data_IF_762720507414
#
_entry.id   IF_762720507414
#
_cell.length_a   1.000
_cell.length_b   1.000
_cell.length_c   1.000
_cell.angle_alpha   90.00
_cell.angle_beta   90.00
_cell.angle_gamma   90.00
#
_symmetry.space_group_name_H-M   'P 1'
#
loop_
_entity.id
_entity.type
_entity.pdbx_description
1 polymer ?
#
# COMPACT_ATOMS: atom_id res chain seq x y z
N UNK A 1 -8.94 11.11 16.16
CA UNK A 1 -9.51 10.46 14.67
C UNK A 1 -8.18 10.87 13.84
N UNK A 2 -7.69 9.58 13.67
CA UNK A 2 -6.16 9.91 12.55
C UNK A 2 -6.86 10.67 11.44
N UNK A 3 -5.70 11.15 10.86
CA UNK A 3 -6.03 12.15 9.58
C UNK A 3 -6.17 11.26 8.64
N UNK A 4 -6.93 11.18 7.64
CA UNK A 4 -6.60 10.16 6.34
C UNK A 4 -5.07 10.29 5.53
N UNK A 5 -4.25 11.42 5.70
CA UNK A 5 -2.84 11.95 5.46
C UNK A 5 -2.29 11.02 6.09
N UNK A 6 -2.34 10.44 7.77
CA UNK A 6 -1.10 9.83 8.38
C UNK A 6 -2.00 8.68 8.42
N UNK A 7 -2.81 8.28 8.18
CA UNK A 7 -3.26 6.74 7.58
C UNK A 7 -2.47 6.35 6.13
N UNK A 8 -2.42 7.06 5.44
CA UNK A 8 -1.49 7.20 4.46
C UNK A 8 -0.11 6.86 4.46
N UNK A 9 -0.24 7.61 5.46
CA UNK A 9 1.13 8.43 5.67
C UNK A 9 1.97 8.16 6.94
N UNK A 10 2.02 7.09 7.91
CA UNK A 10 2.26 7.04 9.14
C UNK A 10 3.85 7.97 9.54
N UNK A 11 3.80 8.63 10.55
CA UNK A 11 5.15 8.66 10.89
C UNK A 11 5.89 8.03 11.96
N UNK A 12 5.06 6.54 12.62
CA UNK A 12 5.88 6.20 13.12
C UNK A 12 7.63 6.09 12.74
N UNK A 13 7.78 5.71 13.89
CA UNK A 13 9.69 4.93 13.41
C UNK A 13 9.99 4.31 12.37
N UNK A 14 11.10 4.96 11.66
CA UNK A 14 10.95 3.44 10.34
C UNK A 14 10.19 3.43 9.08
N UNK A 15 9.11 4.00 9.28
CA UNK A 15 7.95 3.55 8.48
C UNK A 15 7.75 4.60 7.09
N UNK A 16 8.72 5.76 7.53
CA UNK A 16 9.16 6.78 6.20
C UNK A 16 10.61 6.88 5.67
N UNK A 17 10.73 6.64 4.74
CA UNK A 17 12.05 6.72 4.38
C UNK A 17 12.16 7.22 2.92
N UNK A 18 13.17 7.48 2.06
CA UNK A 18 13.33 7.92 0.84
C UNK A 18 12.99 6.84 -0.01
N UNK A 19 12.60 5.75 -0.27
CA UNK A 19 11.67 4.70 -1.05
C UNK A 19 10.04 5.08 -0.95
N UNK A 20 9.92 5.20 0.72
CA UNK A 20 8.57 5.84 0.36
C UNK A 20 8.58 7.32 -0.16
N UNK A 21 9.27 8.08 -0.11
CA UNK A 21 9.19 9.30 -1.18
C UNK A 21 8.85 9.51 -2.51
N UNK A 22 10.09 8.33 -2.73
CA UNK A 22 10.17 8.11 -4.44
C UNK A 22 8.51 7.11 -4.88
N UNK A 23 8.00 6.44 -3.65
CA UNK A 23 6.57 5.73 -4.38
C UNK A 23 5.85 6.60 -4.06
N UNK A 24 5.27 8.05 -3.44
CA UNK A 24 4.50 9.03 -3.59
C UNK A 24 4.61 9.65 -4.69
N UNK A 25 5.68 10.17 -5.49
CA UNK A 25 6.57 10.34 -6.04
C UNK A 25 5.82 10.75 -7.87
N UNK A 26 6.45 11.14 -8.89
CA UNK A 26 5.40 10.83 -10.43
C UNK A 26 5.36 9.74 -10.91
N UNK A 27 6.87 8.96 -10.44
CA UNK A 27 6.89 8.22 -11.18
C UNK A 27 6.09 7.05 -10.96
N UNK A 28 5.80 6.66 -9.44
CA UNK A 28 5.25 5.46 -8.65
C UNK A 28 4.20 5.82 -8.78
N UNK A 29 3.54 7.18 -8.04
CA UNK A 29 2.37 7.60 -8.22
C UNK A 29 1.43 6.98 -7.19
N UNK A 30 1.85 6.19 -5.84
CA UNK A 30 0.98 5.88 -4.70
C UNK A 30 0.68 6.80 -4.10
N UNK A 31 -0.80 6.98 -3.83
CA UNK A 31 -1.15 8.45 -2.61
C UNK A 31 -0.66 7.84 -0.93
N UNK A 32 -0.37 6.82 -1.00
CA UNK A 32 0.35 6.37 0.55
C UNK A 32 1.03 5.36 0.32
N UNK A 33 2.08 5.56 1.05
CA UNK A 33 3.32 4.50 1.08
C UNK A 33 4.09 4.40 2.94
N UNK A 34 4.40 3.46 2.94
CA UNK A 34 4.72 3.26 4.17
C UNK A 34 5.69 1.94 4.22
N UNK A 35 6.66 1.69 4.76
CA UNK A 35 7.71 0.88 5.21
C UNK A 35 7.11 -0.34 6.53
N UNK A 36 6.97 -1.90 5.80
CA UNK A 36 6.89 -2.43 6.93
C UNK A 36 7.57 -2.88 8.53
N UNK A 37 7.10 -3.11 9.22
CA UNK A 37 8.03 -3.11 10.25
C UNK A 37 9.01 -5.07 9.83
N UNK A 38 8.37 -5.88 8.89
CA UNK A 38 9.26 -6.55 8.49
C UNK A 38 10.34 -6.39 7.11
N UNK A 39 10.62 -4.99 7.40
CA UNK A 39 11.09 -4.07 6.33
C UNK A 39 10.72 -4.45 4.57
N UNK A 40 9.42 -4.81 4.15
CA UNK A 40 8.82 -4.70 2.80
C UNK A 40 8.25 -3.17 2.85
N UNK A 41 7.42 -2.85 1.94
CA UNK A 41 6.89 -2.27 1.57
C UNK A 41 5.32 -2.41 0.88
N UNK A 42 4.78 -1.03 1.73
CA UNK A 42 3.06 -1.42 1.38
C UNK A 42 2.51 0.51 0.75
N UNK A 43 1.92 -0.09 -0.25
CA UNK A 43 1.54 1.35 -0.80
C UNK A 43 -0.20 1.18 -1.39
N UNK A 44 -0.56 2.69 -1.32
CA UNK A 44 -2.07 2.62 -1.53
C UNK A 44 -1.86 3.59 -3.33
N UNK A 45 -2.82 2.67 -4.02
CA UNK A 45 -2.83 3.51 -5.54
C UNK A 45 -4.15 3.64 -5.43
N UNK A 46 -4.70 5.04 -6.04
CA UNK A 46 -5.96 5.07 -6.97
C UNK A 46 -5.91 4.25 -8.10
N UNK A 47 -7.08 3.50 -8.86
CA UNK A 47 -7.16 3.28 -9.93
C UNK A 47 -8.61 4.56 -10.22
N UNK A 48 -9.02 4.07 -11.99
CA UNK A 48 -10.02 4.53 -12.03
C UNK A 48 -11.86 4.74 -11.45
N UNK A 49 -11.92 3.53 -10.86
CA UNK A 49 -12.78 3.43 -9.88
C UNK A 49 -12.68 2.37 -8.40
N UNK A 50 -11.12 2.59 -7.99
CA UNK A 50 -11.21 1.52 -6.95
C UNK A 50 -10.27 2.09 -6.12
N UNK A 51 -9.84 1.42 -4.88
CA UNK A 51 -8.17 1.37 -4.02
C UNK A 51 -7.63 0.48 -4.54
N UNK A 52 -6.12 0.54 -4.67
CA UNK A 52 -5.28 -0.77 -4.59
C UNK A 52 -4.37 -0.87 -3.49
N UNK A 53 -4.35 -1.76 -2.65
CA UNK A 53 -3.25 -1.74 -1.24
C UNK A 53 -2.34 -2.82 -2.15
N UNK A 54 -1.35 -2.65 -2.46
CA UNK A 54 0.08 -2.91 -3.36
C UNK A 54 1.15 -3.48 -2.25
N UNK A 55 1.40 -4.68 -1.55
CA UNK A 55 2.52 -5.37 -1.03
C UNK A 55 3.55 -5.96 -1.83
N UNK A 56 4.88 -5.20 -1.58
CA UNK A 56 6.25 -6.18 -2.08
C UNK A 56 6.33 -4.90 -2.98
N UNK A 57 6.44 -3.76 -2.79
CA UNK A 57 6.36 -2.67 -3.86
C UNK A 57 8.13 -2.63 -3.86
N UNK A 58 8.89 -2.25 -5.37
CA UNK A 58 10.54 -2.49 -5.18
C UNK A 58 10.72 -1.20 -6.74
N UNK A 59 11.81 -0.72 -6.80
CA UNK A 59 11.97 0.52 -8.39
C UNK A 59 11.40 -0.77 -9.03
N UNK A 60 11.36 -1.90 -9.62
CA UNK A 60 10.99 -2.68 -10.89
C UNK A 60 9.46 -3.16 -10.85
N UNK A 61 9.10 -3.63 -9.86
CA UNK A 61 7.76 -3.79 -9.65
C UNK A 61 6.58 -3.37 -8.69
N UNK A 62 5.70 -2.67 -9.44
CA UNK A 62 4.72 -1.88 -8.85
C UNK A 62 3.97 -2.57 -7.22
N UNK A 63 3.96 -3.85 -7.67
CA UNK A 63 3.30 -5.27 -6.68
C UNK A 63 4.41 -6.21 -6.64
N UNK A 64 4.20 -7.12 -6.04
CA UNK A 64 3.65 -8.80 -5.64
C UNK A 64 2.45 -9.34 -5.11
N UNK A 65 2.09 -8.25 -4.28
CA UNK A 65 0.28 -8.75 -3.88
C UNK A 65 -0.13 -7.28 -4.52
N UNK A 66 -1.51 -7.32 -4.90
CA UNK A 66 -2.76 -6.38 -5.40
C UNK A 66 -3.85 -6.76 -4.67
N UNK A 67 -4.70 -6.22 -3.61
CA UNK A 67 -5.95 -6.07 -3.04
C UNK A 67 -6.75 -4.93 -2.92
N UNK A 68 -7.76 -5.22 -4.24
CA UNK A 68 -8.67 -3.94 -4.55
C UNK A 68 -9.81 -3.84 -3.68
N UNK A 69 -10.04 -2.60 -3.64
CA UNK A 69 -11.51 -2.00 -2.96
C UNK A 69 -12.30 -1.19 -3.45
N UNK A 70 -13.20 -1.05 -3.82
CA UNK A 70 -14.74 -0.44 -4.08
C UNK A 70 -14.63 0.72 -3.03
N UNK A 71 -14.84 0.99 -1.61
CA UNK A 71 -14.85 1.36 -0.61
C UNK A 71 -13.20 1.88 -0.05
N UNK A 72 -12.79 3.12 0.14
CA UNK A 72 -12.06 3.56 0.17
C UNK A 72 -11.88 3.66 1.40
N UNK A 73 -12.40 3.83 2.80
CA UNK A 73 -12.77 3.01 4.37
C UNK A 73 -12.10 2.18 4.71
N UNK A 74 -12.78 1.34 3.54
CA UNK A 74 -12.45 -0.31 4.03
C UNK A 74 -10.55 -0.47 3.84
N UNK A 75 -10.36 0.16 2.43
CA UNK A 75 -9.37 0.27 1.88
C UNK A 75 -8.15 0.81 2.85
N UNK A 76 -8.38 1.88 3.34
CA UNK A 76 -7.45 2.36 4.49
C UNK A 76 -7.19 2.02 5.89
N UNK A 77 -8.79 1.10 6.39
CA UNK A 77 -8.74 0.58 7.85
C UNK A 77 -7.96 -0.46 7.20
N UNK A 78 -7.60 -1.37 6.60
CA UNK A 78 -7.23 -2.76 5.92
C UNK A 78 -5.70 -2.05 5.58
N UNK A 79 -5.45 -0.89 5.03
CA UNK A 79 -4.04 -0.43 4.66
C UNK A 79 -3.28 -0.24 6.09
N UNK A 80 -4.18 0.56 7.15
CA UNK A 80 -3.53 1.15 8.44
C UNK A 80 -2.77 -0.16 9.26
N UNK A 81 -3.22 -1.61 9.19
CA UNK A 81 -3.40 -2.93 9.95
C UNK A 81 -2.19 -3.60 9.67
N UNK A 82 -1.64 -3.65 8.17
CA UNK A 82 -0.15 -4.00 7.84
C UNK A 82 0.89 -3.56 8.83
N UNK A 83 1.13 -5.05 8.93
CA UNK A 83 2.26 -4.86 9.71
C UNK A 83 3.66 -6.27 8.86
N UNK A 84 3.12 -6.76 7.95
CA UNK A 84 4.08 -7.87 7.02
C UNK A 84 3.39 -7.64 5.60
N UNK A 85 4.67 -8.14 4.96
CA UNK A 85 3.92 -8.78 3.58
C UNK A 85 3.48 -10.11 3.52
N UNK A 86 3.36 -10.89 4.69
CA UNK A 86 2.63 -12.10 4.67
C UNK A 86 0.91 -11.66 4.96
N UNK A 87 0.66 -10.63 5.69
CA UNK A 87 -0.68 -9.76 6.11
C UNK A 87 -1.35 -10.12 4.64
N UNK A 88 -2.73 -10.77 4.97
CA UNK A 88 -4.03 -10.47 4.00
C UNK A 88 -4.80 -9.89 4.38
N UNK A 89 -4.76 -8.76 3.42
CA UNK A 89 -5.89 -7.97 4.32
C UNK A 89 -7.38 -8.58 3.84
N UNK A 90 -8.61 -7.93 4.24
CA UNK A 90 -9.56 -8.60 4.29
C UNK A 90 -10.71 -7.99 3.59
N UNK A 91 -11.69 -8.28 3.19
CA UNK A 91 -13.15 -7.30 2.37
C UNK A 91 -12.60 -7.09 1.07
N UNK A 92 -11.85 -7.39 0.48
CA UNK A 92 -11.26 -6.86 -1.21
C UNK A 92 -12.44 -7.91 -2.24
N UNK A 93 -12.24 -6.66 -2.69
CA UNK A 93 -13.09 -7.02 -4.16
C UNK A 93 -12.18 -8.24 -5.20
N UNK A 94 -11.00 -7.99 -5.21
CA UNK A 94 -9.95 -8.62 -5.97
C UNK A 94 -9.26 -9.04 -6.08
N UNK A 95 -8.27 -9.97 -5.70
CA UNK A 95 -6.75 -10.01 -5.59
C UNK A 95 -6.12 -10.19 -6.96
N UNK A 96 -4.99 -10.02 -6.79
CA UNK A 96 -3.86 -10.09 -8.60
C UNK A 96 -2.41 -10.32 -7.96
N UNK A 97 -1.84 -11.89 -8.00
CA UNK A 97 -0.36 -12.14 -8.15
C UNK A 97 -0.16 -11.85 -9.00
N UNK A 98 0.91 -11.61 -9.32
CA UNK A 98 1.67 -11.16 -10.72
C UNK A 98 2.04 -12.69 -11.25
N UNK A 99 1.76 -13.10 -11.83
CA UNK A 99 1.72 -14.42 -13.08
C UNK A 99 3.42 -14.01 -12.84
N UNK A 100 3.92 -15.07 -12.22
CA UNK A 100 5.14 -15.51 -13.00
C UNK A 100 5.57 -16.17 -14.81
N UNK A 101 6.08 -15.44 -15.11
CA UNK A 101 6.52 -15.70 -16.46
C UNK A 101 7.22 -16.55 -16.53
#
# INVERSE_FOLDING_TARGET
>A
MESVHETLNPNGAGQQDEFTEWMRGPDARFVGAKRLPDGTYAGVLPLMFTYAICLGVTRELAYQKRFCYEDTSACLHEYSRLASFNDEPEGWVARRPLVAL
#
